data_IF_361611690262
#
_entry.id   IF_361611690262
#
_cell.length_a   1.000
_cell.length_b   1.000
_cell.length_c   1.000
_cell.angle_alpha   90.00
_cell.angle_beta   90.00
_cell.angle_gamma   90.00
#
_symmetry.space_group_name_H-M   'P 1'
#
loop_
_entity.id
_entity.type
_entity.pdbx_description
1 polymer ?
#
# COMPACT_ATOMS: atom_id res chain seq x y z
N UNK A 1 3.12 20.66 -14.87
CA UNK A 1 2.89 20.48 -16.16
C UNK A 1 3.29 19.18 -16.78
N UNK A 2 4.13 18.09 -15.88
CA UNK A 2 4.02 17.36 -16.56
C UNK A 2 2.91 15.97 -15.23
N UNK A 3 2.14 16.30 -14.57
CA UNK A 3 1.54 15.64 -13.73
C UNK A 3 0.15 14.77 -14.53
N UNK A 4 -0.36 15.42 -15.23
CA UNK A 4 -1.38 15.77 -15.91
C UNK A 4 -1.32 14.13 -17.04
N UNK A 5 -0.27 14.01 -18.10
CA UNK A 5 -0.10 12.71 -18.60
C UNK A 5 0.02 11.55 -17.74
N UNK A 6 0.73 11.95 -16.77
CA UNK A 6 0.95 10.63 -15.89
C UNK A 6 -0.55 10.01 -15.22
N UNK A 7 -1.07 11.05 -14.71
CA UNK A 7 -2.57 10.75 -14.49
C UNK A 7 -3.19 9.89 -15.09
N UNK A 8 -3.52 10.37 -16.54
CA UNK A 8 -3.98 9.45 -17.41
C UNK A 8 -3.37 7.97 -17.88
N UNK A 9 -2.10 7.55 -17.39
CA UNK A 9 -1.34 6.62 -17.40
C UNK A 9 -1.63 5.23 -15.87
N UNK A 10 -1.99 6.15 -15.03
CA UNK A 10 -1.98 5.22 -13.89
C UNK A 10 -3.77 5.01 -14.15
N UNK A 11 -4.65 5.30 -14.22
CA UNK A 11 -6.03 4.89 -14.49
C UNK A 11 -6.43 4.14 -15.39
N UNK A 12 -5.22 3.66 -16.47
CA UNK A 12 -5.55 2.29 -17.32
C UNK A 12 -4.97 1.20 -16.37
N UNK A 13 -4.38 0.94 -15.40
CA UNK A 13 -3.66 -0.09 -14.58
C UNK A 13 -4.71 -0.55 -13.34
N UNK A 14 -5.60 -1.88 -13.22
CA UNK A 14 -6.18 -2.51 -12.19
C UNK A 14 -5.08 -2.32 -10.85
N UNK A 15 -5.93 -0.91 -10.11
CA UNK A 15 -4.94 -0.75 -8.80
C UNK A 15 -4.87 -1.01 -7.57
N UNK A 16 -5.66 -2.27 -7.86
CA UNK A 16 -5.31 -3.91 -6.71
C UNK A 16 -4.15 -4.53 -7.42
N UNK A 17 -4.06 -4.65 -8.91
CA UNK A 17 -2.92 -5.79 -9.26
C UNK A 17 -1.49 -4.89 -8.82
N UNK A 18 -1.62 -3.33 -9.11
CA UNK A 18 -0.31 -2.69 -8.85
C UNK A 18 0.03 -2.66 -7.41
N UNK A 19 -0.77 -2.71 -6.45
CA UNK A 19 -0.58 -3.08 -5.24
C UNK A 19 0.02 -4.15 -4.81
N UNK A 20 -0.27 -5.02 -4.99
CA UNK A 20 0.09 -6.58 -5.27
C UNK A 20 1.41 -6.87 -6.05
N UNK A 21 1.57 -6.24 -7.03
CA UNK A 21 3.16 -6.58 -7.62
C UNK A 21 3.98 -5.84 -6.52
N UNK A 22 3.70 -4.60 -6.30
CA UNK A 22 4.48 -3.80 -5.66
C UNK A 22 4.75 -4.60 -4.21
N UNK A 23 3.52 -4.86 -3.59
CA UNK A 23 4.12 -5.79 -2.28
C UNK A 23 4.60 -7.13 -2.70
N UNK A 24 4.61 -7.89 -3.67
CA UNK A 24 5.42 -9.17 -4.11
C UNK A 24 6.87 -8.48 -4.50
N UNK A 25 7.01 -7.67 -5.18
CA UNK A 25 8.74 -7.16 -5.19
C UNK A 25 9.28 -6.65 -3.84
N UNK A 26 8.44 -5.59 -3.57
CA UNK A 26 9.19 -5.65 -2.13
C UNK A 26 9.49 -6.71 -0.96
N UNK A 27 8.68 -8.09 -1.17
CA UNK A 27 8.27 -9.00 -0.42
C UNK A 27 10.19 -9.70 -0.61
N UNK A 28 10.01 -10.19 -2.19
CA UNK A 28 10.85 -10.60 -2.87
C UNK A 28 12.53 -9.29 -1.73
N UNK A 29 12.64 -8.32 -2.25
CA UNK A 29 13.76 -7.26 -1.91
C UNK A 29 13.83 -7.78 -0.43
N UNK A 30 12.86 -7.86 0.31
CA UNK A 30 13.55 -8.03 1.97
C UNK A 30 13.84 -9.30 2.30
N UNK A 31 13.56 -10.51 1.20
CA UNK A 31 13.89 -11.67 1.57
C UNK A 31 15.28 -11.97 1.17
N UNK A 32 15.66 -11.09 0.11
CA UNK A 32 16.89 -10.79 -0.36
C UNK A 32 17.71 -10.05 -0.18
N UNK A 33 17.68 -9.58 0.96
CA UNK A 33 18.50 -8.07 1.83
C UNK A 33 19.57 -9.09 2.87
N UNK A 34 19.14 -10.27 3.46
CA UNK A 34 20.42 -10.63 4.12
C UNK A 34 21.02 -11.90 3.59
N UNK A 35 21.45 -11.97 2.03
CA UNK A 35 22.17 -12.39 1.27
C UNK A 35 22.87 -11.23 0.75
N UNK A 36 22.68 -10.04 0.88
CA UNK A 36 23.53 -8.86 0.24
C UNK A 36 24.80 -8.68 1.35
N UNK A 37 25.95 -8.78 0.33
CA UNK A 37 27.32 -9.14 1.73
C UNK A 37 27.69 -7.51 0.59
N UNK A 38 27.83 -7.44 -0.03
CA UNK A 38 28.09 -6.24 -0.90
C UNK A 38 27.78 -4.91 -1.37
N UNK A 39 28.24 -3.76 -1.26
CA UNK A 39 27.10 -2.07 -1.21
C UNK A 39 26.24 -2.28 -2.52
N UNK A 40 26.98 -2.80 -3.73
CA UNK A 40 26.17 -2.97 -5.06
C UNK A 40 24.79 -3.72 -4.89
N UNK A 41 24.87 -5.24 -4.26
CA UNK A 41 23.49 -5.42 -4.04
C UNK A 41 22.80 -4.98 -3.38
N UNK A 42 23.39 -4.77 -2.20
CA UNK A 42 22.24 -3.81 -1.26
C UNK A 42 21.77 -2.35 -1.99
N UNK A 43 22.43 -1.55 -2.97
CA UNK A 43 22.17 -0.98 -3.52
C UNK A 43 21.14 -1.09 -4.87
N UNK A 44 21.18 -2.55 -5.45
CA UNK A 44 19.85 -2.94 -6.74
C UNK A 44 18.68 -2.96 -5.40
N UNK A 45 19.14 -3.77 -4.12
CA UNK A 45 17.93 -4.38 -3.42
C UNK A 45 16.96 -2.79 -3.16
N UNK A 46 17.81 -1.65 -2.34
CA UNK A 46 17.00 -0.51 -2.67
C UNK A 46 16.69 -0.17 -3.70
N UNK A 47 16.70 0.30 -4.88
CA UNK A 47 16.68 0.58 -6.11
C UNK A 47 14.96 0.01 -6.72
N UNK A 48 14.65 -1.26 -6.46
CA UNK A 48 13.72 -2.18 -6.34
C UNK A 48 13.43 -2.20 -5.15
N UNK A 49 13.25 -1.78 -4.33
CA UNK A 49 12.09 -1.05 -3.03
C UNK A 49 11.53 0.03 -3.27
N UNK A 50 12.54 1.23 -3.82
CA UNK A 50 12.17 1.81 -4.05
C UNK A 50 11.69 2.39 -5.28
N UNK A 51 11.45 1.50 -6.49
CA UNK A 51 10.38 0.87 -7.59
C UNK A 51 9.16 0.51 -6.85
N UNK A 52 9.26 -0.80 -5.91
CA UNK A 52 8.23 -1.10 -5.48
C UNK A 52 7.33 0.03 -5.08
N UNK A 53 7.76 0.78 -3.77
CA UNK A 53 6.90 1.76 -2.72
C UNK A 53 6.20 2.69 -4.01
N UNK A 54 7.05 3.32 -5.25
CA UNK A 54 7.03 4.36 -5.98
C UNK A 54 5.96 3.78 -6.82
N UNK A 55 5.45 2.47 -7.08
CA UNK A 55 4.25 2.24 -7.28
C UNK A 55 3.07 1.68 -6.42
N UNK A 56 3.46 0.94 -5.72
CA UNK A 56 2.28 0.42 -4.41
C UNK A 56 1.84 1.78 -3.60
N UNK A 57 2.41 2.93 -3.07
CA UNK A 57 1.84 4.27 -2.49
C UNK A 57 0.93 4.69 -3.50
N UNK A 58 0.86 5.36 -4.52
CA UNK A 58 -0.48 6.20 -5.58
C UNK A 58 -1.12 5.17 -5.47
N UNK A 59 -1.71 3.52 -5.78
CA UNK A 59 -2.17 2.76 -5.60
C UNK A 59 -3.23 2.77 -4.43
N UNK A 60 -2.50 2.55 -3.44
CA UNK A 60 -3.17 2.26 -2.12
C UNK A 60 -3.64 3.79 -1.73
N UNK A 61 -2.94 5.37 -2.21
CA UNK A 61 -4.11 6.58 -1.88
C UNK A 61 -5.47 6.38 -2.38
N UNK A 62 -5.31 5.77 -3.56
CA UNK A 62 -6.25 6.01 -4.93
C UNK A 62 -7.11 5.11 -4.34
N UNK A 63 -7.11 4.00 -3.54
CA UNK A 63 -7.93 2.94 -3.19
C UNK A 63 -8.47 3.53 -2.07
N UNK A 64 -7.98 3.84 -1.13
CA UNK A 64 -8.56 4.78 0.07
C UNK A 64 -9.18 5.69 0.16
N UNK A 65 -8.95 6.70 -1.14
CA UNK A 65 -9.67 7.69 -1.86
C UNK A 65 -11.08 7.33 -2.17
N UNK A 66 -11.04 6.51 -3.35
CA UNK A 66 -12.07 5.89 -4.04
C UNK A 66 -13.54 5.68 -2.69
N UNK A 67 -12.80 5.28 -1.58
CA UNK A 67 -13.79 4.37 -0.44
C UNK A 67 -14.20 5.31 0.49
N UNK A 68 -13.57 6.82 0.17
CA UNK A 68 -14.10 8.25 1.00
C UNK A 68 -14.47 9.06 0.04
N UNK A 69 -14.74 8.65 -0.71
CA UNK A 69 -16.32 9.12 -1.34
C UNK A 69 -17.67 9.85 -1.54
N UNK A 70 -17.98 8.66 -0.39
CA UNK A 70 -19.40 8.50 0.64
C UNK A 70 -19.19 9.31 2.10
N UNK A 71 -17.65 9.19 2.46
CA UNK A 71 -17.51 9.21 4.16
C UNK A 71 -16.84 10.23 4.56
N UNK A 72 -16.53 11.10 3.68
CA UNK A 72 -15.47 12.58 4.30
C UNK A 72 -13.93 12.12 3.89
N UNK A 73 -13.39 12.76 2.62
CA UNK A 73 -11.86 12.24 2.15
C UNK A 73 -10.73 13.00 3.01
N UNK A 74 -11.19 14.08 3.67
CA UNK A 74 -10.36 14.39 5.39
C UNK A 74 -9.79 13.70 6.16
N UNK A 75 -11.00 12.92 6.70
CA UNK A 75 -11.20 12.09 7.74
C UNK A 75 -10.16 10.92 7.24
N UNK A 76 -10.53 10.33 6.72
CA UNK A 76 -9.96 9.01 5.85
C UNK A 76 -8.47 9.38 5.78
N UNK A 77 -8.25 10.90 4.43
CA UNK A 77 -6.81 10.64 4.82
C UNK A 77 -5.63 11.19 6.17
N UNK A 78 -6.56 11.46 7.17
CA UNK A 78 -6.52 11.63 8.71
C UNK A 78 -5.62 10.53 9.09
N UNK A 79 -6.69 9.37 8.83
CA UNK A 79 -6.50 7.99 9.56
C UNK A 79 -5.68 7.24 8.70
N UNK A 80 -5.46 7.13 7.49
CA UNK A 80 -4.15 6.63 6.60
C UNK A 80 -3.06 7.44 7.08
N UNK A 81 -2.56 8.92 7.39
CA UNK A 81 -1.80 9.28 7.59
C UNK A 81 -1.64 8.82 9.41
N UNK A 82 -2.22 8.63 10.27
CA UNK A 82 -2.11 8.12 11.91
C UNK A 82 -1.53 6.90 11.69
N UNK A 83 -2.17 6.22 10.67
CA UNK A 83 -2.07 4.51 10.64
C UNK A 83 -0.62 4.04 10.26
N UNK A 84 -0.19 5.43 9.11
CA UNK A 84 1.20 5.12 8.39
C UNK A 84 2.23 5.72 9.36
N UNK A 85 2.00 6.57 10.57
CA UNK A 85 3.21 7.06 11.49
C UNK A 85 2.92 6.37 12.66
N UNK A 86 1.88 5.82 13.18
CA UNK A 86 2.04 4.30 13.96
C UNK A 86 2.84 3.04 13.26
N UNK A 87 2.54 2.83 12.23
CA UNK A 87 3.53 1.68 11.33
C UNK A 87 5.18 2.18 11.62
N UNK A 88 5.51 3.17 11.19
CA UNK A 88 6.51 4.27 11.05
C UNK A 88 7.37 3.88 12.40
N UNK A 89 6.42 4.53 13.49
CA UNK A 89 7.00 4.36 15.11
C UNK A 89 6.89 2.89 15.42
N UNK A 90 6.17 2.06 15.21
CA UNK A 90 6.19 0.41 15.94
C UNK A 90 7.09 -0.43 14.59
N UNK A 91 7.25 0.21 13.79
CA UNK A 91 8.20 -0.82 12.90
C UNK A 91 9.62 -1.03 13.44
N UNK A 92 10.25 -0.06 13.65
CA UNK A 92 11.95 -0.24 13.79
C UNK A 92 11.68 -0.54 15.39
N UNK A 93 11.08 -0.59 16.53
CA UNK A 93 10.80 -1.12 17.43
C UNK A 93 10.94 -2.69 17.76
N UNK A 94 9.81 -2.69 16.63
CA UNK A 94 9.54 -4.64 16.63
C UNK A 94 11.06 -5.21 16.05
N UNK A 95 11.50 -4.56 15.01
CA UNK A 95 12.21 -5.16 14.00
C UNK A 95 13.37 -4.81 14.17
N UNK A 96 13.86 -4.17 15.00
CA UNK A 96 15.39 -3.71 15.97
C UNK A 96 15.21 -4.90 17.31
N UNK A 97 14.21 -5.15 18.18
CA UNK A 97 13.83 -5.59 19.01
C UNK A 97 14.54 -7.24 18.24
N UNK A 98 13.77 -7.41 17.25
CA UNK A 98 13.97 -8.88 16.84
C UNK A 98 14.97 -8.89 16.15
N UNK A 99 16.27 -8.05 15.67
CA UNK A 99 17.57 -7.80 14.73
C UNK A 99 18.42 -8.59 15.98
N UNK A 100 18.28 -7.67 17.58
CA UNK A 100 18.79 -7.57 18.87
C UNK A 100 19.16 -9.52 19.09
N UNK A 101 17.80 -10.18 19.03
CA UNK A 101 17.96 -11.39 19.83
C UNK A 101 18.03 -13.01 18.28
N UNK A 102 17.64 -12.46 17.26
CA UNK A 102 18.02 -13.25 15.77
C UNK A 102 18.82 -12.49 15.05
N UNK A 103 19.91 -12.09 15.38
CA UNK A 103 20.56 -11.41 13.69
C UNK A 103 19.77 -10.30 12.70
N UNK A 104 20.60 -9.44 12.16
CA UNK A 104 20.09 -8.74 11.58
C UNK A 104 19.30 -9.28 10.40
N UNK A 105 20.34 -10.36 9.69
CA UNK A 105 18.76 -11.17 8.74
C UNK A 105 17.98 -11.87 9.39
N UNK A 106 17.31 -12.34 10.82
CA UNK A 106 16.03 -12.79 11.01
C UNK A 106 15.32 -11.60 10.95
N UNK A 107 15.17 -10.47 11.70
CA UNK A 107 14.88 -9.22 11.30
C UNK A 107 13.99 -9.42 10.05
N UNK A 108 14.83 -9.32 8.75
CA UNK A 108 14.52 -9.36 7.72
C UNK A 108 13.78 -10.28 6.82
N UNK A 109 14.36 -11.35 7.58
CA UNK A 109 13.49 -12.76 7.06
C UNK A 109 11.80 -12.53 7.92
N UNK A 110 11.70 -12.21 8.91
CA UNK A 110 10.18 -12.04 9.90
C UNK A 110 9.45 -10.78 9.09
N UNK A 111 10.63 -9.84 8.49
CA UNK A 111 9.85 -8.43 8.05
C UNK A 111 9.40 -9.22 6.45
N UNK A 112 10.12 -10.19 6.07
CA UNK A 112 9.29 -10.08 4.44
C UNK A 112 8.29 -11.42 4.97
N UNK A 113 8.28 -11.88 5.55
CA UNK A 113 7.44 -13.18 6.16
C UNK A 113 6.09 -12.43 6.48
N UNK A 114 6.36 -11.96 7.21
CA UNK A 114 4.90 -10.54 7.60
C UNK A 114 4.40 -9.88 6.57
N UNK A 115 5.27 -9.38 5.46
CA UNK A 115 4.63 -8.68 4.47
C UNK A 115 3.95 -9.80 3.37
N UNK A 116 4.36 -11.07 3.08
CA UNK A 116 3.33 -11.89 2.45
C UNK A 116 2.67 -12.16 3.14
N UNK A 117 2.40 -12.22 4.37
CA UNK A 117 1.16 -12.64 5.14
C UNK A 117 -0.23 -11.40 5.17
N UNK A 118 0.39 -9.92 5.01
CA UNK A 118 -0.15 -8.96 4.85
C UNK A 118 -0.54 -8.86 3.41
N UNK A 119 -0.12 -9.08 2.53
CA UNK A 119 -0.39 -9.16 1.06
C UNK A 119 -1.65 -10.83 0.92
N UNK A 120 -1.14 -11.57 1.42
CA UNK A 120 -2.07 -13.08 1.17
C UNK A 120 -3.67 -12.45 2.25
N UNK A 121 -3.39 -11.46 3.06
CA UNK A 121 -5.03 -11.19 4.14
C UNK A 121 -5.33 -9.87 3.25
N UNK A 122 -4.54 -9.03 2.95
CA UNK A 122 -5.43 -7.35 2.16
C UNK A 122 -5.48 -8.14 0.42
N UNK A 123 -5.62 -9.42 0.29
CA UNK A 123 -5.46 -9.23 -1.23
C UNK A 123 -6.99 -10.22 -1.33
N UNK A 124 -7.90 -10.14 -0.69
CA UNK A 124 -9.12 -10.81 -0.63
C UNK A 124 -10.04 -9.54 -0.50
N UNK A 125 -10.01 -8.64 0.74
CA UNK A 125 -10.23 -7.70 1.27
C UNK A 125 -10.16 -6.57 0.58
N UNK A 126 -8.93 -6.40 -0.72
CA UNK A 126 -9.54 -5.57 -1.43
C UNK A 126 -10.18 -5.95 -2.49
N UNK A 127 -10.03 -7.00 -2.65
CA UNK A 127 -11.04 -7.65 -3.88
C UNK A 127 -12.67 -7.69 -3.38
N UNK A 128 -12.92 -7.61 -2.02
CA UNK A 128 -14.31 -7.70 -1.45
C UNK A 128 -14.43 -5.95 -1.68
N UNK A 129 -13.31 -5.03 -1.03
CA UNK A 129 -13.95 -3.98 -1.32
C UNK A 129 -14.32 -3.25 -2.39
N UNK A 130 -13.75 -3.47 -3.46
CA UNK A 130 -13.32 -3.18 -4.56
C UNK A 130 -15.23 -3.60 -5.35
N UNK A 131 -15.32 -4.68 -4.94
CA UNK A 131 -16.73 -5.28 -5.29
C UNK A 131 -18.09 -4.92 -5.15
N UNK A 132 -17.65 -3.63 -3.44
CA UNK A 132 -19.10 -2.80 -3.19
C UNK A 132 -19.57 -1.92 -4.24
N UNK A 133 -20.57 -1.87 -4.95
CA UNK A 133 -20.60 -0.26 -6.19
C UNK A 133 -21.51 0.42 -4.91
N UNK A 134 -20.72 1.57 -4.15
CA UNK A 134 -21.59 2.48 -3.68
C UNK A 134 -22.23 3.06 -4.87
N UNK A 135 -22.73 2.46 -5.43
CA UNK A 135 -23.89 3.11 -6.49
C UNK A 135 -25.32 2.98 -6.10
N UNK A 136 -25.88 2.29 -5.55
CA UNK A 136 -26.95 1.86 -4.41
C UNK A 136 -27.99 2.89 -3.66
N UNK A 137 -26.90 3.96 -3.01
CA UNK A 137 -27.29 4.43 -1.78
C UNK A 137 -27.45 5.96 -2.36
N UNK A 138 -26.92 6.64 -3.28
CA UNK A 138 -26.96 7.93 -3.93
C UNK A 138 -27.71 7.73 -4.81
N UNK A 139 -29.29 7.15 -4.82
CA UNK A 139 -30.46 7.72 -6.10
C UNK A 139 -31.78 6.83 -5.29
N UNK A 140 -31.85 8.08 -4.62
CA UNK A 140 -33.73 8.10 -4.90
C UNK A 140 -34.24 9.27 -4.78
N UNK A 141 -34.98 10.52 -5.19
CA UNK A 141 -35.09 10.84 -6.33
C UNK A 141 -35.93 12.50 -6.77
N UNK A 142 -35.45 13.14 -7.61
CA UNK A 142 -36.38 14.19 -8.33
C UNK A 142 -37.62 14.15 -8.04
N UNK A 143 -38.26 15.41 -7.62
CA UNK A 143 -38.67 16.42 -8.11
C UNK A 143 -40.25 16.80 -7.09
N UNK A 144 -40.86 18.26 -7.26
CA UNK A 144 -41.77 18.88 -7.06
C UNK A 144 -42.03 19.21 -6.10
N UNK A 145 -41.62 20.93 -5.54
CA UNK A 145 -42.29 22.01 -4.73
C UNK A 145 -42.14 22.89 -6.21
N UNK A 146 -42.75 23.22 -6.93
CA UNK A 146 -43.51 24.16 -7.62
C UNK A 146 -44.53 24.55 -6.90
N UNK A 147 -45.31 25.45 -5.82
CA UNK A 147 -45.65 26.39 -6.19
C UNK A 147 -45.57 27.72 -4.97
#
# INVERSE_FOLDING_TARGET
LLQAPCGRLADRMNKARLVGIGGLLSAIALCGFPWASGFWQLFMFNLLVGAAYGLAFPAHLALAMENARGSGMGAMMSLLMFAHGLGMMIGPILFGGIAKYWSLGGAFWSGGLLNIAIIVLCYPLMHAVVATPESSLIRKPESVVTD
#
